data_IF_920212658579
#
_entry.id   IF_920212658579
#
_cell.length_a   1.000
_cell.length_b   1.000
_cell.length_c   1.000
_cell.angle_alpha   90.00
_cell.angle_beta   90.00
_cell.angle_gamma   90.00
#
_symmetry.space_group_name_H-M   'P 1'
#
loop_
_entity.id
_entity.type
_entity.pdbx_description
1 polymer ?
#
# COMPACT_ATOMS: atom_id res chain seq x y z
N UNK A 1 -21.36 -29.06 -26.15
CA UNK A 1 -20.89 -27.52 -26.67
C UNK A 1 -20.61 -26.60 -25.59
N UNK A 2 -21.20 -27.00 -24.00
CA UNK A 2 -21.01 -25.97 -23.09
C UNK A 2 -19.36 -25.75 -22.62
N UNK A 3 -18.52 -26.68 -22.88
CA UNK A 3 -17.19 -26.71 -22.53
C UNK A 3 -16.20 -25.52 -23.40
N UNK A 4 -16.70 -25.69 -24.35
CA UNK A 4 -16.10 -24.74 -25.56
C UNK A 4 -16.74 -23.37 -25.22
N UNK A 5 -17.28 -22.59 -24.79
CA UNK A 5 -17.68 -21.75 -24.43
C UNK A 5 -17.29 -21.30 -22.98
N UNK A 6 -16.92 -22.21 -22.17
CA UNK A 6 -16.55 -22.29 -20.57
C UNK A 6 -14.34 -21.65 -21.14
N UNK A 7 -13.80 -22.47 -21.87
CA UNK A 7 -12.51 -21.93 -22.50
C UNK A 7 -12.14 -20.98 -23.06
N UNK A 8 -13.39 -20.30 -23.85
CA UNK A 8 -12.99 -19.34 -25.05
C UNK A 8 -13.23 -18.24 -23.80
N UNK A 9 -14.14 -17.97 -23.34
CA UNK A 9 -14.29 -17.36 -22.35
C UNK A 9 -13.10 -16.85 -20.98
N UNK A 10 -13.01 -17.82 -20.66
CA UNK A 10 -11.36 -17.97 -19.59
C UNK A 10 -10.38 -17.58 -19.95
N UNK A 11 -10.43 -17.88 -21.52
CA UNK A 11 -9.05 -17.56 -22.64
C UNK A 11 -9.14 -15.92 -22.96
N UNK A 12 -10.35 -15.51 -22.91
CA UNK A 12 -10.44 -13.79 -22.83
C UNK A 12 -10.38 -13.16 -21.79
N UNK A 13 -10.89 -13.21 -20.89
CA UNK A 13 -10.78 -12.81 -19.55
C UNK A 13 -9.15 -13.10 -19.21
N UNK A 14 -7.99 -13.95 -19.63
CA UNK A 14 -6.98 -14.33 -19.06
C UNK A 14 -5.97 -12.82 -20.04
N UNK A 15 -6.46 -12.76 -21.41
CA UNK A 15 -5.77 -11.48 -22.54
C UNK A 15 -6.09 -10.34 -21.78
N UNK A 16 -7.33 -10.03 -21.72
CA UNK A 16 -7.63 -8.74 -21.33
C UNK A 16 -6.99 -8.33 -19.83
N UNK A 17 -6.64 -9.23 -19.11
CA UNK A 17 -6.15 -8.89 -17.64
C UNK A 17 -4.70 -8.45 -17.95
N UNK A 18 -4.23 -10.02 -18.91
CA UNK A 18 -2.41 -9.71 -19.22
C UNK A 18 -2.40 -8.61 -20.29
N UNK A 19 -3.24 -7.57 -20.57
CA UNK A 19 -2.87 -6.40 -21.59
C UNK A 19 -2.78 -5.14 -20.59
N UNK A 20 -3.83 -5.64 -19.74
CA UNK A 20 -4.19 -4.62 -18.87
C UNK A 20 -3.40 -4.20 -17.57
N UNK A 21 -2.71 -5.38 -17.64
CA UNK A 21 -1.26 -5.53 -16.72
C UNK A 21 -0.03 -4.75 -17.21
N UNK A 22 0.14 -5.68 -18.97
CA UNK A 22 1.28 -4.86 -19.70
C UNK A 22 0.74 -3.39 -20.07
N UNK A 23 -0.04 -2.86 -20.10
CA UNK A 23 -0.35 -1.44 -20.54
C UNK A 23 -0.20 -0.59 -19.20
N UNK A 24 -0.48 -0.93 -18.13
CA UNK A 24 0.07 -0.49 -16.58
C UNK A 24 1.05 -0.42 -16.16
N UNK A 25 1.70 -1.31 -16.85
CA UNK A 25 3.17 -1.75 -16.62
C UNK A 25 4.34 -0.78 -17.80
N UNK A 26 3.84 -0.88 -18.72
CA UNK A 26 4.40 -0.23 -19.70
C UNK A 26 3.94 1.58 -20.15
N UNK A 27 3.28 1.90 -19.38
CA UNK A 27 2.68 3.10 -19.82
C UNK A 27 2.98 4.03 -18.05
N UNK A 28 3.90 3.77 -17.44
CA UNK A 28 3.99 4.89 -16.43
C UNK A 28 4.00 6.14 -16.50
N UNK A 29 2.42 7.02 -16.08
CA UNK A 29 2.17 8.13 -16.44
C UNK A 29 3.39 8.96 -16.69
N UNK A 30 3.10 9.85 -18.21
CA UNK A 30 4.65 10.34 -18.90
C UNK A 30 5.48 11.48 -17.18
N UNK A 31 6.43 10.74 -17.08
CA UNK A 31 7.46 11.46 -16.15
C UNK A 31 8.42 12.91 -16.76
N UNK A 32 7.25 13.75 -16.50
CA UNK A 32 7.74 15.02 -16.74
C UNK A 32 8.28 15.55 -15.69
N UNK A 33 9.37 16.33 -15.41
CA UNK A 33 10.45 16.60 -14.11
C UNK A 33 9.96 17.20 -13.55
N UNK A 34 9.81 17.30 -12.35
CA UNK A 34 9.21 18.09 -11.28
C UNK A 34 9.80 19.22 -11.29
N UNK A 35 9.42 20.63 -11.25
CA UNK A 35 10.07 21.97 -11.16
C UNK A 35 10.96 21.22 -9.66
N UNK A 36 11.77 23.19 -9.56
CA UNK A 36 12.37 22.84 -8.07
C UNK A 36 11.38 22.74 -6.70
N UNK A 37 12.12 22.17 -6.05
CA UNK A 37 11.27 22.53 -4.90
C UNK A 37 11.31 23.38 -4.35
N UNK A 38 10.25 23.74 -3.51
CA UNK A 38 9.56 24.92 -2.74
C UNK A 38 9.45 24.75 -1.12
N UNK A 39 10.01 25.71 -0.80
CA UNK A 39 9.81 25.05 1.28
C UNK A 39 8.82 26.35 1.51
N UNK A 40 8.03 25.90 3.05
CA UNK A 40 7.35 26.82 3.64
C UNK A 40 7.64 26.54 5.30
N UNK A 41 8.34 27.07 5.50
CA UNK A 41 8.50 27.73 7.39
C UNK A 41 7.81 28.13 8.55
N UNK A 42 6.44 27.74 8.23
CA UNK A 42 5.51 28.33 9.27
C UNK A 42 4.48 27.41 10.19
N UNK A 43 4.16 28.18 11.11
CA UNK A 43 3.22 27.39 11.94
C UNK A 43 1.67 26.92 10.94
N UNK A 44 1.42 25.51 11.24
CA UNK A 44 0.32 25.27 10.37
C UNK A 44 -0.63 25.68 11.14
N UNK A 45 -1.61 25.77 10.71
CA UNK A 45 -2.55 27.19 11.47
C UNK A 45 -4.54 25.71 11.13
N UNK A 46 -4.09 25.37 10.08
CA UNK A 46 -5.66 24.44 10.11
C UNK A 46 -5.85 24.01 8.79
N UNK A 47 -5.45 22.56 8.14
CA UNK A 47 -6.10 22.24 6.85
C UNK A 47 -7.32 21.85 6.64
N UNK A 48 -7.26 21.79 5.26
CA UNK A 48 -9.17 21.20 4.84
C UNK A 48 -8.71 20.53 3.49
N UNK A 49 -10.00 19.52 3.48
CA UNK A 49 -9.95 18.63 2.23
C UNK A 49 -10.59 19.19 0.72
N UNK A 50 -10.52 19.62 0.13
CA UNK A 50 -11.09 20.54 -1.35
C UNK A 50 -11.43 19.81 -2.19
N UNK A 51 -12.21 19.56 -2.67
CA UNK A 51 -12.66 18.73 -3.97
C UNK A 51 -12.44 17.16 -3.76
N UNK A 52 -12.16 16.76 -2.41
CA UNK A 52 -11.69 15.48 -1.91
C UNK A 52 -10.74 15.24 -3.13
N UNK A 53 -9.56 15.54 -3.33
CA UNK A 53 -8.81 15.36 -4.39
C UNK A 53 -7.54 15.83 -3.59
N UNK A 54 -7.44 17.36 -3.06
CA UNK A 54 -6.29 17.56 -2.51
C UNK A 54 -6.71 18.13 -1.07
N UNK A 55 -5.47 18.41 -0.61
CA UNK A 55 -5.64 19.64 1.36
C UNK A 55 -5.10 20.73 1.21
N UNK A 56 -5.89 21.34 1.99
CA UNK A 56 -5.42 22.92 1.64
C UNK A 56 -5.00 22.78 2.84
N UNK A 57 -3.33 23.52 2.57
CA UNK A 57 -2.80 24.19 4.24
C UNK A 57 -2.40 25.44 4.27
N UNK A 58 -3.24 25.90 5.64
CA UNK A 58 -3.62 27.53 5.62
C UNK A 58 -2.04 27.90 6.78
N UNK A 59 -1.51 28.27 6.48
CA UNK A 59 -0.39 29.63 7.18
C UNK A 59 -0.83 30.47 7.36
N UNK A 60 -0.10 31.48 8.43
CA UNK A 60 -0.52 32.48 8.45
C UNK A 60 0.05 33.52 6.95
N UNK A 61 0.62 33.31 6.53
CA UNK A 61 1.26 33.97 5.57
C UNK A 61 0.64 33.98 3.98
N UNK A 62 0.06 32.77 3.89
CA UNK A 62 -0.13 32.26 2.62
C UNK A 62 -1.41 30.70 2.95
N UNK A 63 -1.72 30.00 1.99
CA UNK A 63 -2.38 28.88 1.47
C UNK A 63 -2.04 28.15 0.39
N UNK A 64 -2.13 27.42 0.57
CA UNK A 64 -1.61 26.13 -0.62
C UNK A 64 -2.17 25.34 -0.76
N UNK A 65 -2.55 24.50 -1.78
CA UNK A 65 -3.54 22.99 -2.38
C UNK A 65 -2.54 22.37 -2.52
N UNK A 66 -2.52 20.91 -1.97
CA UNK A 66 -1.51 19.51 -2.17
C UNK A 66 -2.12 18.85 -2.21
N UNK A 67 -1.69 18.00 -3.21
CA UNK A 67 -2.40 17.12 -3.68
C UNK A 67 -1.08 15.00 -2.59
N UNK A 68 -1.66 14.91 -1.75
CA UNK A 68 -0.87 13.66 -1.29
C UNK A 68 -0.52 12.51 -1.70
N UNK A 69 0.89 12.51 -1.91
CA UNK A 69 1.53 11.23 -2.37
C UNK A 69 0.82 10.05 -1.19
N UNK A 70 -0.07 9.29 -1.52
CA UNK A 70 -0.36 8.32 -0.65
C UNK A 70 -0.11 6.97 -1.41
N UNK A 71 0.39 5.93 -0.54
CA UNK A 71 0.72 4.37 -1.21
C UNK A 71 0.39 3.69 -0.27
N UNK A 72 0.15 2.31 -0.29
CA UNK A 72 -0.01 0.87 -0.02
C UNK A 72 1.46 0.40 0.59
N UNK A 73 2.14 0.28 -0.39
CA UNK A 73 3.89 0.44 -0.40
C UNK A 73 4.61 1.36 -1.02
N UNK A 74 5.63 1.09 -0.49
CA UNK A 74 6.64 2.31 -0.83
C UNK A 74 6.49 2.48 -2.85
N UNK A 75 6.31 1.61 -3.48
CA UNK A 75 6.39 1.69 -4.50
C UNK A 75 4.83 1.60 -5.54
N UNK A 76 3.97 1.85 -4.75
CA UNK A 76 2.71 2.19 -5.51
C UNK A 76 1.81 3.35 -4.68
N UNK A 77 2.51 4.67 -5.13
CA UNK A 77 2.43 6.31 -4.63
C UNK A 77 1.82 6.46 -5.56
N UNK A 78 0.06 7.42 -5.55
CA UNK A 78 -0.62 7.91 -6.17
C UNK A 78 -0.89 9.22 -5.53
N UNK A 79 -0.98 10.42 -6.74
CA UNK A 79 -1.39 11.49 -6.11
C UNK A 79 -2.58 11.67 -6.20
N UNK A 80 -3.12 11.02 -6.88
CA UNK A 80 -5.15 11.61 -7.72
C UNK A 80 -5.75 10.34 -6.88
N UNK A 81 -6.10 10.25 -5.40
CA UNK A 81 -6.71 9.27 -4.96
C UNK A 81 -7.70 10.45 -4.30
N UNK A 82 -9.04 9.85 -4.31
CA UNK A 82 -10.26 10.94 -3.44
C UNK A 82 -9.80 10.49 -2.08
N UNK A 83 -9.32 11.60 -1.23
CA UNK A 83 -9.42 12.14 -0.12
C UNK A 83 -10.92 12.22 0.71
N UNK A 84 -11.30 11.73 1.58
CA UNK A 84 -12.81 11.81 2.07
C UNK A 84 -12.75 12.68 3.71
N UNK A 85 -11.24 12.81 3.98
CA UNK A 85 -11.04 13.22 5.70
C UNK A 85 -9.33 13.87 5.78
N UNK A 86 -8.94 14.60 6.24
CA UNK A 86 -7.86 14.84 7.12
C UNK A 86 -7.82 15.67 8.08
N UNK A 87 -7.23 14.76 9.25
CA UNK A 87 -6.82 15.47 10.38
C UNK A 87 -5.63 15.58 10.35
N UNK A 88 -5.09 17.10 11.38
CA UNK A 88 -3.28 17.23 11.27
C UNK A 88 -2.92 18.18 12.59
N UNK A 89 -2.20 17.91 12.99
CA UNK A 89 -1.34 18.57 14.42
C UNK A 89 -1.57 20.38 13.67
N UNK A 90 -2.40 20.70 14.19
CA UNK A 90 -2.27 22.87 14.49
C UNK A 90 -1.65 23.82 15.26
N UNK A 91 -1.05 24.94 15.46
CA UNK A 91 -0.58 25.43 16.19
C UNK A 91 0.97 25.30 15.97
N UNK A 92 1.50 23.94 15.22
CA UNK A 92 3.10 24.07 15.29
C UNK A 92 3.65 24.38 14.17
N UNK A 93 4.73 25.26 14.12
CA UNK A 93 5.78 25.01 13.14
C UNK A 93 6.52 23.71 12.51
N UNK A 94 5.76 24.16 11.18
CA UNK A 94 6.12 22.80 10.03
C UNK A 94 7.03 23.31 9.03
N UNK A 95 8.20 22.62 8.83
CA UNK A 95 9.13 22.02 6.88
C UNK A 95 8.13 21.77 6.10
N UNK A 96 7.03 22.55 5.39
CA UNK A 96 6.30 22.15 4.38
C UNK A 96 7.27 21.91 3.20
N UNK A 97 7.49 21.14 2.10
CA UNK A 97 8.07 20.62 0.95
C UNK A 97 7.31 20.30 0.13
N UNK A 98 7.46 21.07 -1.16
CA UNK A 98 6.64 20.82 -2.51
C UNK A 98 7.06 20.80 -3.46
N UNK A 99 6.52 20.22 -4.30
CA UNK A 99 6.87 20.37 -5.76
C UNK A 99 5.77 21.00 -6.95
N UNK A 100 6.06 21.55 -7.75
CA UNK A 100 5.02 21.99 -9.15
C UNK A 100 5.71 20.84 -10.15
N UNK A 101 4.17 20.32 -10.92
CA UNK A 101 4.20 19.43 -12.12
C UNK A 101 3.93 20.40 -12.84
N UNK A 102 4.46 20.59 -13.95
CA UNK A 102 4.21 21.56 -15.27
C UNK A 102 2.43 20.99 -15.57
N UNK A 103 1.89 21.08 -15.23
CA UNK A 103 0.11 20.93 -14.84
C UNK A 103 -0.08 21.19 -14.02
N UNK A 104 0.93 22.69 -13.30
CA UNK A 104 0.13 23.69 -12.60
C UNK A 104 -0.49 22.49 -11.29
N UNK A 105 0.27 21.57 -11.33
CA UNK A 105 -0.17 20.29 -9.88
C UNK A 105 0.98 20.48 -8.78
N UNK A 106 0.44 20.93 -7.29
CA UNK A 106 1.60 21.09 -6.35
C UNK A 106 1.17 19.83 -5.90
N UNK A 107 2.35 18.97 -5.46
CA UNK A 107 2.27 17.71 -4.76
C UNK A 107 3.52 18.34 -3.55
N UNK A 108 2.70 17.46 -2.49
CA UNK A 108 3.24 17.57 -1.30
C UNK A 108 4.49 16.22 -1.21
N UNK A 109 5.74 17.05 -0.91
CA UNK A 109 7.09 16.02 -1.00
C UNK A 109 7.24 15.69 0.44
N UNK A 110 7.51 16.57 1.43
CA UNK A 110 7.52 16.27 2.63
C UNK A 110 7.20 17.12 3.95
N UNK A 111 6.74 16.90 4.76
CA UNK A 111 6.11 17.84 6.01
C UNK A 111 6.63 17.13 7.03
N UNK A 112 7.42 18.00 8.15
CA UNK A 112 8.04 17.83 8.87
C UNK A 112 8.54 18.59 9.95
N UNK A 113 8.12 18.26 11.42
CA UNK A 113 7.81 18.92 12.66
C UNK A 113 9.01 18.98 13.35
N UNK A 114 9.52 20.35 13.46
CA UNK A 114 11.02 19.97 14.15
C UNK A 114 10.91 19.95 15.73
N UNK A 115 9.88 20.18 16.27
CA UNK A 115 9.34 20.05 17.84
C UNK A 115 9.27 19.12 18.45
N UNK A 116 9.15 17.28 17.10
CA UNK A 116 8.73 16.39 17.43
C UNK A 116 10.13 15.07 16.73
N UNK A 117 11.43 15.66 17.11
CA UNK A 117 12.04 14.54 16.67
C UNK A 117 12.14 13.62 17.23
N UNK A 118 11.74 11.96 15.85
CA UNK A 118 12.00 11.39 15.97
C UNK A 118 12.83 10.35 16.78
N UNK A 119 13.00 9.46 17.68
CA UNK A 119 13.84 8.41 18.04
C UNK A 119 14.03 7.04 17.30
N UNK A 120 14.75 6.71 16.52
CA UNK A 120 14.97 5.64 15.54
C UNK A 120 16.00 4.83 16.50
N UNK A 121 15.60 3.38 16.62
CA UNK A 121 16.52 2.30 16.55
C UNK A 121 16.50 1.21 15.93
N UNK A 122 17.37 0.41 15.66
CA UNK A 122 17.41 -0.36 14.78
C UNK A 122 17.48 -1.87 15.86
N UNK A 123 16.92 -2.85 15.48
CA UNK A 123 16.72 -4.22 16.04
C UNK A 123 16.53 -5.59 15.81
N UNK A 124 17.34 -6.29 16.30
CA UNK A 124 17.21 -7.95 15.45
C UNK A 124 15.81 -7.76 14.93
N UNK A 125 14.89 -8.49 13.73
CA UNK A 125 13.69 -8.97 13.56
C UNK A 125 13.70 -10.29 14.54
N UNK A 126 12.78 -10.67 14.59
CA UNK A 126 12.44 -11.39 16.00
C UNK A 126 11.25 -12.78 14.60
N UNK A 127 11.08 -13.75 15.41
CA UNK A 127 10.85 -15.02 14.84
C UNK A 127 9.42 -15.02 15.28
N UNK A 128 9.04 -13.97 15.98
CA UNK A 128 7.37 -13.25 15.95
C UNK A 128 6.86 -12.65 15.45
N UNK A 129 7.79 -11.80 15.21
CA UNK A 129 7.61 -10.76 14.16
C UNK A 129 7.12 -10.89 12.82
N UNK A 130 8.29 -12.13 12.33
CA UNK A 130 8.53 -12.78 10.91
C UNK A 130 7.04 -13.85 10.33
N UNK A 131 6.54 -14.51 12.07
CA UNK A 131 5.35 -15.10 11.82
C UNK A 131 4.26 -14.21 11.69
N UNK A 132 4.33 -12.90 12.34
CA UNK A 132 3.16 -12.24 11.80
C UNK A 132 3.30 -11.67 10.73
N UNK A 133 3.40 -11.51 9.56
CA UNK A 133 3.99 -11.06 9.00
C UNK A 133 3.24 -11.59 7.70
N UNK A 134 3.93 -13.54 7.95
CA UNK A 134 3.75 -14.23 7.24
C UNK A 134 2.50 -15.14 7.33
N UNK A 135 1.74 -14.88 8.68
CA UNK A 135 0.38 -15.27 9.07
C UNK A 135 -0.72 -15.36 7.99
N UNK A 136 -1.15 -13.95 7.21
CA UNK A 136 -1.96 -14.01 6.31
C UNK A 136 -1.44 -13.97 4.96
N UNK A 137 -0.21 -14.19 4.50
CA UNK A 137 0.39 -14.95 3.34
C UNK A 137 -0.16 -16.57 3.31
N UNK A 138 0.16 -16.99 4.30
CA UNK A 138 0.00 -18.50 4.53
C UNK A 138 -1.48 -18.88 4.37
N UNK A 139 -1.84 -18.38 5.19
CA UNK A 139 -3.25 -18.53 5.95
C UNK A 139 -4.28 -18.56 4.21
N UNK A 140 -4.30 -17.44 3.15
CA UNK A 140 -4.34 -17.43 2.06
C UNK A 140 -4.14 -18.20 0.78
N UNK A 141 -2.58 -18.48 1.04
CA UNK A 141 -1.92 -20.19 0.27
C UNK A 141 -2.74 -21.14 0.32
N UNK A 142 -2.85 -21.26 1.88
CA UNK A 142 -3.09 -22.42 2.54
C UNK A 142 -4.99 -22.73 2.03
N UNK A 143 -5.44 -21.66 2.17
CA UNK A 143 -7.13 -21.77 1.77
C UNK A 143 -6.89 -21.54 0.07
N UNK A 144 -6.08 -21.23 -0.59
CA UNK A 144 -6.54 -21.43 -2.19
C UNK A 144 -5.75 -22.52 -2.63
N UNK A 145 -4.81 -23.52 -2.14
CA UNK A 145 -4.75 -24.99 -2.40
C UNK A 145 -6.16 -25.55 -2.06
N UNK A 146 -6.67 -25.74 -0.56
CA UNK A 146 -7.67 -26.20 -0.16
C UNK A 146 -8.58 -26.62 -1.59
N UNK A 147 -9.06 -25.05 -1.75
CA UNK A 147 -9.94 -25.08 -2.54
C UNK A 147 -9.14 -25.57 -3.84
N UNK A 148 -8.63 -24.93 -4.30
CA UNK A 148 -8.42 -25.68 -5.76
C UNK A 148 -7.98 -27.00 -6.28
N UNK A 149 -8.14 -27.73 -4.76
CA UNK A 149 -7.78 -29.47 -4.53
C UNK A 149 -8.96 -29.81 -4.44
N UNK A 150 -9.90 -28.69 -3.99
CA UNK A 150 -11.35 -29.74 -3.46
C UNK A 150 -12.17 -29.71 -5.23
N UNK A 151 -11.87 -28.30 -5.99
CA UNK A 151 -12.47 -28.25 -7.37
C UNK A 151 -11.91 -29.26 -8.13
N UNK A 152 -10.15 -29.47 -8.03
CA UNK A 152 -9.82 -30.41 -9.26
C UNK A 152 -10.85 -32.03 -8.80
N UNK A 153 -10.57 -32.30 -7.34
CA UNK A 153 -11.24 -33.59 -6.91
C UNK A 153 -12.84 -33.66 -7.48
N UNK A 154 -13.54 -32.76 -7.05
CA UNK A 154 -15.01 -32.79 -7.81
C UNK A 154 -14.93 -33.18 -9.19
N UNK A 155 -14.10 -32.33 -9.66
CA UNK A 155 -14.02 -32.01 -11.31
C UNK A 155 -13.98 -33.52 -11.90
N UNK A 156 -12.67 -34.13 -11.27
CA UNK A 156 -12.42 -35.54 -11.93
C UNK A 156 -13.87 -36.71 -10.69
N UNK A 157 -14.04 -36.45 -10.12
CA UNK A 157 -14.95 -37.81 -9.59
C UNK A 157 -16.01 -37.34 -10.42
N UNK A 158 -17.04 -36.30 -10.71
CA UNK A 158 -18.12 -35.78 -12.13
C UNK A 158 -17.58 -37.01 -12.84
N UNK A 159 -16.25 -36.76 -13.40
CA UNK A 159 -16.37 -37.10 -14.76
C UNK A 159 -16.06 -38.63 -14.98
N UNK A 160 -16.25 -39.49 -13.83
CA UNK A 160 -15.84 -40.44 -13.28
C UNK A 160 -14.38 -41.33 -13.37
N UNK A 161 -13.49 -40.46 -13.24
CA UNK A 161 -12.21 -40.29 -13.70
C UNK A 161 -11.61 -40.69 -15.21
N UNK A 162 -12.62 -40.01 -16.32
CA UNK A 162 -11.65 -40.11 -17.70
C UNK A 162 -10.30 -39.73 -18.03
N UNK A 163 -10.06 -40.52 -18.44
CA UNK A 163 -8.79 -39.77 -18.73
C UNK A 163 -8.22 -38.79 -19.53
N UNK A 164 -9.26 -38.29 -20.33
CA UNK A 164 -9.07 -37.06 -21.18
C UNK A 164 -9.36 -35.76 -20.32
N UNK A 165 -10.73 -36.37 -19.27
CA UNK A 165 -10.99 -34.77 -18.80
C UNK A 165 -9.45 -35.16 -17.22
N UNK A 166 -8.84 -35.93 -16.67
CA UNK A 166 -7.81 -35.88 -16.40
C UNK A 166 -6.41 -34.71 -16.71
N UNK A 167 -6.35 -35.16 -17.96
CA UNK A 167 -5.48 -34.38 -18.77
C UNK A 167 -5.47 -33.27 -18.73
N UNK A 168 -7.02 -32.65 -19.18
CA UNK A 168 -7.41 -31.29 -19.34
C UNK A 168 -7.34 -30.83 -17.91
N UNK A 169 -8.06 -31.34 -16.75
CA UNK A 169 -7.60 -31.08 -15.57
C UNK A 169 -5.69 -30.66 -15.22
N UNK A 170 -5.29 -31.56 -15.26
CA UNK A 170 -3.70 -31.18 -15.12
C UNK A 170 -3.18 -29.85 -15.81
N UNK A 171 -3.58 -30.28 -17.16
CA UNK A 171 -3.06 -28.92 -18.43
C UNK A 171 -3.21 -27.13 -17.42
N UNK A 172 -4.76 -27.08 -17.00
CA UNK A 172 -4.90 -25.82 -16.09
C UNK A 172 -4.81 -26.16 -14.73
N UNK A 173 -4.40 -26.79 -14.22
CA UNK A 173 -3.69 -27.07 -12.54
C UNK A 173 -2.35 -26.77 -12.34
N UNK A 174 -2.06 -27.35 -13.10
CA UNK A 174 -0.13 -27.35 -13.34
C UNK A 174 0.29 -25.59 -13.54
N UNK A 175 -0.05 -24.93 -14.38
CA UNK A 175 -0.05 -23.73 -14.41
C UNK A 175 -0.41 -23.08 -13.74
N UNK A 176 -1.63 -22.84 -13.05
CA UNK A 176 -1.79 -22.36 -11.77
C UNK A 176 -1.23 -22.66 -10.57
N UNK A 177 -0.82 -23.66 -9.67
CA UNK A 177 -0.11 -23.69 -9.10
C UNK A 177 1.38 -23.68 -9.31
N UNK A 178 2.21 -23.07 -10.32
CA UNK A 178 3.72 -22.86 -10.37
C UNK A 178 3.11 -21.14 -10.50
N UNK A 179 2.31 -20.65 -11.03
CA UNK A 179 2.19 -19.06 -10.66
C UNK A 179 1.71 -18.31 -9.33
N UNK A 180 0.87 -19.23 -8.42
CA UNK A 180 0.73 -19.41 -7.17
C UNK A 180 2.06 -19.53 -6.58
N UNK A 181 2.65 -20.58 -6.96
CA UNK A 181 4.00 -20.78 -5.75
C UNK A 181 4.87 -19.63 -6.15
N UNK A 182 5.33 -19.21 -7.23
CA UNK A 182 5.82 -17.99 -7.66
C UNK A 182 5.35 -17.22 -6.75
N UNK A 183 3.86 -16.36 -6.41
CA UNK A 183 3.84 -15.32 -6.05
C UNK A 183 3.87 -15.50 -4.88
N UNK A 184 3.70 -16.46 -3.76
CA UNK A 184 3.89 -17.00 -2.40
C UNK A 184 5.65 -16.74 -2.55
N UNK A 185 6.33 -17.44 -3.02
CA UNK A 185 8.01 -17.31 -2.84
C UNK A 185 8.12 -15.64 -3.13
N UNK A 186 7.97 -15.07 -4.24
CA UNK A 186 8.30 -13.26 -4.33
C UNK A 186 7.68 -12.30 -3.37
N UNK A 187 6.64 -13.05 -2.83
CA UNK A 187 5.79 -12.15 -1.31
C UNK A 187 6.76 -12.51 0.04
N UNK A 188 7.33 -13.66 0.19
CA UNK A 188 7.94 -14.88 1.65
C UNK A 188 9.04 -14.35 1.33
N UNK A 189 10.07 -13.99 0.37
CA UNK A 189 11.49 -13.84 0.07
C UNK A 189 11.72 -12.28 1.01
N UNK A 190 11.37 -11.65 0.32
CA UNK A 190 11.86 -10.12 1.45
C UNK A 190 11.78 -10.80 2.75
N UNK A 191 10.57 -10.96 3.64
CA UNK A 191 10.46 -10.72 4.98
C UNK A 191 11.36 -12.23 6.05
N UNK A 192 12.03 -13.36 4.97
CA UNK A 192 12.67 -14.17 5.44
C UNK A 192 13.84 -13.91 5.07
N UNK A 193 14.66 -13.00 4.05
CA UNK A 193 15.70 -12.26 4.34
C UNK A 193 16.23 -11.10 4.79
N UNK A 194 14.99 -10.46 5.74
CA UNK A 194 14.97 -9.17 6.25
C UNK A 194 15.71 -9.71 7.94
N UNK A 195 16.59 -8.79 7.94
CA UNK A 195 17.44 -8.98 9.46
C UNK A 195 17.14 -8.48 10.80
N UNK A 196 16.88 -7.12 10.26
CA UNK A 196 16.23 -5.77 11.28
C UNK A 196 14.75 -5.63 11.08
N UNK A 197 14.73 -4.49 11.89
CA UNK A 197 13.39 -4.14 12.18
C UNK A 197 14.14 -2.66 12.44
N UNK A 198 13.35 -1.41 12.04
CA UNK A 198 13.79 -0.39 12.78
C UNK A 198 12.47 0.11 13.51
N UNK A 199 12.92 0.90 14.33
CA UNK A 199 11.89 1.13 15.66
C UNK A 199 12.11 2.54 15.75
N UNK A 200 11.02 3.24 15.05
CA UNK A 200 10.62 5.00 15.16
C UNK A 200 9.65 5.00 16.26
N UNK A 201 9.91 6.20 17.18
CA UNK A 201 9.59 6.51 18.73
C UNK A 201 8.78 8.17 17.88
N UNK A 202 7.85 8.33 17.75
CA UNK A 202 7.76 9.63 17.42
C UNK A 202 6.12 9.66 17.39
N UNK A 203 5.50 11.35 17.15
CA UNK A 203 4.32 12.19 17.18
C UNK A 203 3.36 11.62 15.74
N UNK A 204 2.32 10.79 15.98
CA UNK A 204 0.92 11.34 14.87
C UNK A 204 1.12 12.51 14.45
N UNK A 205 1.14 13.33 13.04
CA UNK A 205 1.64 14.43 12.52
C UNK A 205 -0.08 14.60 11.72
N UNK A 206 -0.37 13.82 11.37
CA UNK A 206 -1.60 14.22 10.06
C UNK A 206 -2.52 12.30 10.31
N UNK A 207 -3.58 12.64 10.39
CA UNK A 207 -4.55 11.45 9.58
C UNK A 207 -5.33 11.45 8.13
N UNK A 208 -4.99 11.27 7.56
CA UNK A 208 -5.69 11.31 6.08
C UNK A 208 -6.22 9.70 5.79
N UNK A 209 -7.66 10.29 5.30
CA UNK A 209 -8.53 9.18 5.28
C UNK A 209 -8.95 9.52 3.38
N UNK A 210 -8.69 8.01 2.40
CA UNK A 210 -8.99 8.01 1.50
C UNK A 210 -9.77 6.96 1.39
N UNK A 211 -10.57 7.34 0.05
CA UNK A 211 -11.72 6.59 -0.12
C UNK A 211 -11.36 5.82 -1.72
N UNK A 212 -11.20 4.45 -1.44
CA UNK A 212 -11.15 3.42 -2.26
C UNK A 212 -12.18 3.30 -3.46
N UNK A 213 -12.33 2.75 -4.35
CA UNK A 213 -13.33 2.14 -4.83
C UNK A 213 -13.23 0.61 -4.67
N UNK A 214 -13.85 0.18 -4.12
CA UNK A 214 -14.15 -1.55 -4.09
C UNK A 214 -15.54 -1.72 -4.77
N UNK A 215 -15.20 -2.82 -5.27
CA UNK A 215 -16.58 -3.83 -6.24
C UNK A 215 -17.92 -3.56 -6.08
N UNK A 216 -18.03 -3.42 -4.22
CA UNK A 216 -19.41 -3.79 -3.27
C UNK A 216 -19.43 -2.56 -2.44
N UNK A 217 -18.73 -1.64 -2.37
CA UNK A 217 -19.00 -0.59 -1.80
C UNK A 217 -17.39 0.64 -1.30
N UNK A 218 -17.69 1.67 -1.01
CA UNK A 218 -16.36 2.45 -1.09
C UNK A 218 -15.86 1.98 0.42
N UNK A 219 -13.89 1.51 0.00
CA UNK A 219 -13.30 1.34 1.45
C UNK A 219 -12.88 2.93 1.75
N UNK A 220 -12.92 2.75 2.94
CA UNK A 220 -12.33 3.98 3.46
C UNK A 220 -10.70 3.48 4.50
N UNK A 221 -9.81 3.59 3.61
CA UNK A 221 -8.07 3.26 4.36
C UNK A 221 -7.62 4.61 4.46
N UNK A 222 -6.79 4.29 5.84
CA UNK A 222 -6.29 5.52 6.56
C UNK A 222 -4.92 5.32 6.80
N UNK A 223 -4.78 6.32 6.23
CA UNK A 223 -2.71 6.87 6.30
C UNK A 223 -2.76 7.34 7.77
N UNK A 224 -1.35 7.54 8.09
CA UNK A 224 -0.78 8.49 9.44
C UNK A 224 0.92 9.32 8.44
N UNK A 225 0.43 10.04 8.95
CA UNK A 225 2.19 10.87 8.91
C UNK A 225 2.48 11.32 9.89
N UNK A 226 3.60 10.58 10.32
CA UNK A 226 4.63 10.73 10.90
C UNK A 226 5.40 12.31 11.61
N UNK A 227 5.60 12.89 12.73
CA UNK A 227 6.31 14.43 12.77
C UNK A 227 7.64 14.49 12.47
N UNK A 228 8.31 13.43 11.57
CA UNK A 228 9.50 13.05 11.08
C UNK A 228 9.04 13.17 9.05
N UNK A 229 8.04 13.75 8.88
CA UNK A 229 7.32 13.53 7.44
C UNK A 229 7.07 12.10 6.84
N UNK A 230 7.12 10.50 7.70
CA UNK A 230 6.76 9.70 6.78
C UNK A 230 5.18 9.47 6.98
N UNK A 231 5.18 9.01 5.58
CA UNK A 231 3.58 8.65 5.75
C UNK A 231 3.70 7.22 5.37
N UNK A 232 2.73 5.97 6.03
CA UNK A 232 2.21 4.68 6.02
C UNK A 232 1.15 4.68 5.84
N UNK A 233 0.84 3.32 5.68
CA UNK A 233 -1.06 3.00 5.94
C UNK A 233 -1.11 1.77 7.00
N UNK A 234 -2.44 1.87 7.64
CA UNK A 234 -2.51 0.88 8.65
C UNK A 234 -3.93 0.79 8.72
N UNK A 235 -4.35 -0.29 9.44
CA UNK A 235 -6.05 -0.62 9.17
C UNK A 235 -6.27 -0.12 10.93
N UNK A 236 -5.57 0.11 11.30
CA UNK A 236 -5.99 0.74 12.70
C UNK A 236 -5.97 1.91 12.77
N UNK A 237 -7.64 2.36 13.38
CA UNK A 237 -7.70 3.50 13.05
C UNK A 237 -7.97 4.45 14.66
N UNK A 238 -7.15 3.97 15.56
CA UNK A 238 -7.43 4.11 16.51
C UNK A 238 -6.53 5.41 16.99
N UNK A 239 -5.53 5.76 16.69
CA UNK A 239 -4.43 6.94 16.62
C UNK A 239 -5.14 8.32 15.99
N UNK A 240 -4.76 9.32 16.80
CA UNK A 240 -4.93 10.47 16.58
C UNK A 240 -3.60 11.33 16.28
N UNK A 241 -3.61 12.56 15.51
CA UNK A 241 -2.40 13.98 15.69
C UNK A 241 -2.34 13.90 17.02
N UNK A 242 -0.73 14.18 17.13
CA UNK A 242 -0.37 14.21 18.86
C UNK A 242 -0.42 13.23 19.46
N UNK A 243 -0.89 12.02 19.30
CA UNK A 243 -0.14 10.63 20.09
C UNK A 243 1.26 10.24 19.69
N UNK A 244 1.64 10.00 20.46
CA UNK A 244 2.90 9.55 20.64
C UNK A 244 2.77 8.06 20.40
N UNK A 245 3.52 7.62 19.87
CA UNK A 245 3.80 6.05 18.97
C UNK A 245 5.20 5.62 19.12
N UNK A 246 4.66 4.26 19.23
CA UNK A 246 5.74 3.62 18.70
C UNK A 246 5.57 2.65 17.86
N UNK A 247 6.47 2.80 16.16
CA UNK A 247 5.93 2.50 14.93
C UNK A 247 7.50 1.52 14.39
N UNK A 248 6.83 0.32 14.53
CA UNK A 248 8.21 -0.74 13.94
C UNK A 248 7.79 -0.86 12.08
N UNK A 249 8.98 -0.87 11.50
CA UNK A 249 9.00 -0.94 10.41
C UNK A 249 10.31 -2.49 10.17
N UNK A 250 9.92 -3.02 9.05
CA UNK A 250 10.67 -4.17 8.65
C UNK A 250 12.34 -3.38 8.18
N UNK A 251 13.42 -3.11 7.83
CA UNK A 251 14.56 -3.24 6.97
C UNK A 251 14.89 -3.44 6.37
N UNK A 252 14.97 -2.47 5.16
CA UNK A 252 15.57 -2.89 4.03
C UNK A 252 16.86 -2.83 3.88
N UNK A 253 17.63 -3.88 2.47
CA UNK A 253 18.70 -3.81 1.94
C UNK A 253 19.63 -2.50 2.69
N UNK A 254 19.29 -1.55 2.25
CA UNK A 254 19.15 -0.34 1.97
C UNK A 254 19.27 0.56 3.13
N UNK A 255 18.91 0.69 4.13
CA UNK A 255 18.19 0.82 5.62
C UNK A 255 16.99 1.74 5.80
N UNK A 256 16.40 1.53 4.48
CA UNK A 256 15.18 2.26 4.60
C UNK A 256 13.78 1.46 5.04
N UNK A 257 12.95 1.93 5.23
CA UNK A 257 11.97 1.58 6.13
C UNK A 257 11.18 0.93 5.08
N UNK A 258 10.12 -0.39 4.73
CA UNK A 258 10.03 -1.25 3.79
C UNK A 258 8.56 -1.44 4.37
N UNK A 259 8.01 -2.80 5.03
CA UNK A 259 6.75 -3.26 5.70
C UNK A 259 6.42 -2.49 7.28
N UNK A 260 4.89 -2.17 6.98
CA UNK A 260 4.46 -1.89 8.73
C UNK A 260 4.91 -3.15 9.43
N UNK A 261 5.44 -3.44 10.72
CA UNK A 261 5.16 -4.39 11.60
C UNK A 261 4.12 -4.38 12.51
N UNK A 262 4.26 -3.39 12.84
CA UNK A 262 3.27 -2.62 14.20
C UNK A 262 3.17 -1.24 14.67
N UNK A 263 2.09 -1.00 15.15
CA UNK A 263 2.03 0.63 15.45
C UNK A 263 1.26 -0.06 16.92
N UNK A 264 1.89 0.62 17.91
CA UNK A 264 1.39 1.08 19.40
C UNK A 264 1.58 2.33 20.16
N UNK A 265 0.33 2.63 20.94
CA UNK A 265 0.73 3.87 21.69
C UNK A 265 1.68 3.97 22.65
N UNK A 266 2.66 4.97 22.78
CA UNK A 266 3.58 4.83 23.74
C UNK A 266 3.18 5.08 25.60
#
# INVERSE_FOLDING_TARGET
>A
MAGVLLLGAGLLFFVKTMVLIVWNVLNPGANKHPDAASTIQEPLMRIEVIDKKCIRYHFPSQQIDLHIPCGKTYHTVHYDRRLYEAESLINTPVKLTYTTYPSGVHVLLDLVYDQYLPNTSVAPLTEKDRKNLLTWVNLGFGLFWGFLLLVTFTGIAASRFDSQTIFVMLAIVVPITLLSYAIWYFQRRPVTQAKNKNIITTTISEKITVLEPHIKSNKHDTYYRLADGHIFYTNDKRFKPGDTVIVTFMQHKNGNNDRLISISRK
#
